data_IF_328291392065
#
_entry.id   IF_328291392065
#
_cell.length_a   1.000
_cell.length_b   1.000
_cell.length_c   1.000
_cell.angle_alpha   90.00
_cell.angle_beta   90.00
_cell.angle_gamma   90.00
#
_symmetry.space_group_name_H-M   'P 1'
#
loop_
_entity.id
_entity.type
_entity.pdbx_description
1 polymer ?
#
# COMPACT_ATOMS: atom_id res chain seq x y z
N UNK A 1 -29.50 11.12 -2.46
CA UNK A 1 -28.57 11.19 -1.96
C UNK A 1 -27.67 9.83 -0.98
N UNK A 2 -26.93 8.78 -1.82
CA UNK A 2 -26.58 8.04 -0.78
C UNK A 2 -24.98 8.34 -0.17
N UNK A 3 -25.18 7.66 0.58
CA UNK A 3 -23.70 7.58 1.63
C UNK A 3 -22.72 7.22 1.18
N UNK A 4 -21.60 8.73 1.00
CA UNK A 4 -20.13 8.54 0.80
C UNK A 4 -19.30 7.89 1.55
N UNK A 5 -20.20 6.47 1.98
CA UNK A 5 -19.49 5.70 2.57
C UNK A 5 -18.35 4.50 2.03
N UNK A 6 -18.27 4.65 1.21
CA UNK A 6 -16.86 4.26 0.32
C UNK A 6 -15.25 3.99 0.83
N UNK A 7 -15.92 3.51 2.14
CA UNK A 7 -13.94 3.07 2.71
C UNK A 7 -13.52 2.30 1.52
N UNK A 8 -12.19 3.21 1.32
CA UNK A 8 -11.42 2.63 -0.01
C UNK A 8 -11.00 1.74 0.38
N UNK A 9 -11.70 0.56 0.36
CA UNK A 9 -11.04 -1.23 1.17
C UNK A 9 -9.81 -1.32 0.61
N UNK A 10 -8.74 -1.79 1.80
CA UNK A 10 -7.56 -2.31 0.99
C UNK A 10 -7.57 -3.22 -0.06
N UNK A 11 -8.71 -3.83 0.09
CA UNK A 11 -8.93 -5.08 -0.92
C UNK A 11 -8.90 -4.64 -2.42
N UNK A 12 -9.26 -3.46 -2.70
CA UNK A 12 -9.20 -3.13 -4.33
C UNK A 12 -7.76 -2.75 -4.81
N UNK A 13 -6.92 -2.33 -3.82
CA UNK A 13 -5.33 -2.99 -4.75
C UNK A 13 -4.96 -4.51 -4.38
N UNK A 14 -5.71 -5.57 -3.25
CA UNK A 14 -5.55 -6.29 -3.58
C UNK A 14 -5.69 -7.31 -4.69
N UNK A 15 -6.94 -7.06 -5.39
CA UNK A 15 -7.07 -7.52 -6.57
C UNK A 15 -6.30 -7.32 -8.15
N UNK A 16 -5.46 -6.29 -8.03
CA UNK A 16 -4.98 -5.85 -9.07
C UNK A 16 -3.63 -6.22 -8.92
N UNK A 17 -3.01 -6.18 -7.90
CA UNK A 17 -1.50 -6.46 -8.05
C UNK A 17 -0.96 -7.76 -7.80
N UNK A 18 -0.35 -8.09 -8.87
CA UNK A 18 0.05 -9.26 -9.17
C UNK A 18 1.41 -9.68 -7.79
N UNK A 19 1.12 -10.78 -7.57
CA UNK A 19 2.07 -11.68 -6.28
C UNK A 19 2.07 -10.96 -5.14
N UNK A 20 0.86 -10.31 -4.67
CA UNK A 20 0.70 -9.84 -3.46
C UNK A 20 0.74 -10.85 -2.51
N UNK A 21 1.08 -10.46 -1.22
CA UNK A 21 0.80 -11.36 -0.30
C UNK A 21 0.47 -9.84 1.23
N UNK A 22 -0.40 -10.33 1.77
CA UNK A 22 -0.42 -10.05 3.44
C UNK A 22 -0.31 -10.71 4.91
N UNK A 23 0.69 -10.00 6.05
CA UNK A 23 0.97 -10.66 6.58
C UNK A 23 0.45 -9.45 7.58
N UNK A 24 -0.30 -10.41 8.57
CA UNK A 24 -0.22 -9.62 9.87
C UNK A 24 0.15 -9.98 10.93
N UNK A 25 0.63 -9.35 11.59
CA UNK A 25 1.80 -9.55 13.06
C UNK A 25 0.95 -8.60 13.93
N UNK A 26 0.09 -8.94 14.63
CA UNK A 26 -0.48 -8.42 16.22
C UNK A 26 -1.71 -7.37 15.67
N UNK A 27 -1.24 -6.34 16.27
CA UNK A 27 -2.39 -5.25 15.49
C UNK A 27 -1.66 -4.32 14.35
N UNK A 28 -1.03 -4.74 13.71
CA UNK A 28 -0.46 -4.55 12.40
C UNK A 28 -0.64 -5.24 10.98
N UNK A 29 -1.39 -4.92 10.01
CA UNK A 29 -0.81 -5.33 8.81
C UNK A 29 -0.20 -4.92 7.69
N UNK A 30 1.15 -5.82 7.00
CA UNK A 30 1.89 -5.26 6.64
C UNK A 30 1.52 -6.03 4.66
N UNK A 31 1.58 -5.33 3.89
CA UNK A 31 1.07 -5.45 2.75
C UNK A 31 2.03 -5.56 1.65
N UNK A 32 2.23 -6.71 0.54
CA UNK A 32 3.50 -6.68 0.30
C UNK A 32 3.04 -6.82 -1.16
N UNK A 33 3.48 -5.77 -2.33
CA UNK A 33 2.67 -5.68 -3.40
C UNK A 33 3.78 -5.37 -4.93
N UNK A 34 3.98 -6.27 -6.01
CA UNK A 34 4.30 -5.02 -7.02
C UNK A 34 3.94 -3.90 -7.42
N UNK A 35 4.36 -2.54 -7.42
CA UNK A 35 4.35 -1.84 -7.84
C UNK A 35 3.58 -1.87 -9.53
N UNK A 36 2.25 -1.74 -9.48
CA UNK A 36 1.81 -1.52 -10.85
C UNK A 36 1.55 -0.19 -11.53
N UNK A 37 2.15 1.03 -10.90
CA UNK A 37 2.27 2.51 -11.22
C UNK A 37 3.20 2.94 -12.13
N UNK A 38 3.22 3.49 -12.89
CA UNK A 38 4.73 4.20 -13.45
C UNK A 38 4.48 5.67 -12.82
N UNK A 39 5.74 5.13 -12.23
CA UNK A 39 6.09 6.51 -11.32
C UNK A 39 7.16 7.37 -12.00
N UNK A 40 7.03 8.44 -12.54
CA UNK A 40 8.72 9.13 -12.53
C UNK A 40 9.41 9.44 -11.40
N UNK A 41 10.43 9.26 -11.65
CA UNK A 41 11.65 9.94 -10.45
C UNK A 41 12.87 10.33 -11.24
N UNK A 42 13.21 11.91 -10.49
CA UNK A 42 14.47 12.26 -11.24
C UNK A 42 16.06 11.53 -10.98
N UNK A 43 15.76 10.97 -9.88
CA UNK A 43 16.72 10.01 -9.61
C UNK A 43 16.28 8.54 -9.29
N UNK A 44 17.61 7.62 -8.98
CA UNK A 44 17.06 6.25 -8.59
C UNK A 44 17.04 5.73 -7.26
N UNK A 45 15.65 5.79 -6.70
CA UNK A 45 15.71 6.08 -5.85
C UNK A 45 15.59 4.57 -5.03
N UNK A 46 16.48 3.45 -4.49
CA UNK A 46 16.72 2.13 -3.44
C UNK A 46 15.44 2.10 -2.96
N UNK A 47 14.80 3.26 -1.89
CA UNK A 47 14.14 3.19 -0.87
C UNK A 47 13.31 4.45 -0.65
N UNK A 48 12.00 4.62 -1.27
CA UNK A 48 11.06 5.94 -0.74
C UNK A 48 10.41 5.70 0.01
N UNK A 49 9.57 6.53 0.59
CA UNK A 49 8.69 6.62 1.59
C UNK A 49 7.53 7.16 1.06
N UNK A 50 6.36 7.09 1.47
CA UNK A 50 5.25 8.05 1.31
C UNK A 50 4.14 7.59 2.50
N UNK A 51 2.90 8.86 2.61
CA UNK A 51 2.17 8.93 3.40
C UNK A 51 0.99 8.32 1.95
N UNK A 52 0.36 7.07 3.27
CA UNK A 52 -0.72 6.41 2.28
C UNK A 52 -1.89 7.37 2.10
N UNK A 53 -2.52 7.08 1.55
CA UNK A 53 -4.03 7.48 1.25
C UNK A 53 -4.62 8.07 2.79
N UNK A 54 -4.86 7.02 3.55
CA UNK A 54 -5.66 6.82 4.78
C UNK A 54 -4.90 7.02 5.78
N UNK A 55 -5.35 8.25 6.80
CA UNK A 55 -4.49 7.58 8.04
C UNK A 55 -4.15 6.62 8.48
N UNK A 56 -2.85 6.59 8.95
CA UNK A 56 -2.06 5.80 9.48
C UNK A 56 -1.97 4.80 8.36
N UNK A 57 -1.80 4.65 7.47
CA UNK A 57 -1.19 3.79 6.39
C UNK A 57 0.37 4.47 6.14
N UNK A 58 1.45 3.52 6.01
CA UNK A 58 2.76 4.04 5.04
C UNK A 58 2.98 3.55 4.19
N UNK A 59 3.50 3.79 2.90
CA UNK A 59 4.09 3.34 1.30
C UNK A 59 4.97 3.16 1.72
N UNK A 60 6.00 2.17 1.30
CA UNK A 60 7.21 2.15 0.91
C UNK A 60 7.35 1.64 -0.34
N UNK A 61 8.26 2.43 -1.21
CA UNK A 61 8.78 1.67 -2.15
C UNK A 61 9.90 1.10 -2.24
N UNK A 62 10.58 -0.22 -2.63
CA UNK A 62 11.68 -0.62 -2.76
C UNK A 62 11.97 -1.02 -4.17
N UNK A 63 13.29 -0.41 -4.49
CA UNK A 63 13.73 -0.55 -6.01
C UNK A 63 13.03 -0.24 -7.17
N UNK A 64 12.06 0.55 -6.67
CA UNK A 64 10.81 0.98 -7.75
C UNK A 64 9.96 -0.10 -8.36
N UNK A 65 10.14 -1.61 -7.75
CA UNK A 65 9.13 -2.82 -7.74
C UNK A 65 8.41 -3.03 -6.68
N UNK A 66 8.46 -3.09 -5.69
CA UNK A 66 8.26 -4.15 -4.58
C UNK A 66 7.35 -2.57 -3.98
N UNK A 67 6.12 -3.08 -3.32
CA UNK A 67 5.56 -1.79 -2.40
C UNK A 67 5.48 -2.10 -1.37
N UNK A 68 5.57 -1.89 -0.31
CA UNK A 68 5.50 -2.27 1.14
C UNK A 68 4.62 -1.34 1.57
N UNK A 69 3.41 -1.98 2.04
CA UNK A 69 2.10 -0.57 2.69
C UNK A 69 2.27 -1.38 4.12
N UNK A 70 1.92 -0.31 5.46
CA UNK A 70 1.83 -0.88 6.56
C UNK A 70 0.99 -0.13 7.20
N UNK A 71 0.10 -0.90 7.53
CA UNK A 71 -1.39 -0.46 8.30
C UNK A 71 -1.43 -0.58 9.26
N UNK A 72 -2.18 0.47 10.40
CA UNK A 72 -2.52 -0.25 11.64
C UNK A 72 -3.75 -0.97 11.63
N UNK A 73 -3.77 -1.81 12.11
CA UNK A 73 -5.44 -3.41 11.92
C UNK A 73 -5.92 -2.37 13.08
N UNK A 74 -7.25 -2.05 12.40
CA UNK A 74 -8.33 -1.54 13.33
C UNK A 74 -8.78 -3.40 14.33
N UNK A 75 -8.87 -2.82 15.28
CA UNK A 75 -9.72 -4.09 16.27
C UNK A 75 -10.93 -3.42 16.22
#
# INVERSE_FOLDING_TARGET
>A
MANLEQAFDARFSLQCAPASFLLRLGSREIFVCRDFRQRYYSVNPLIDCATGIQAGHLEILLFRKWLVILSKAKW
#
